data_IF_781275314279
#
_entry.id   IF_781275314279
#
_cell.length_a   1.000
_cell.length_b   1.000
_cell.length_c   1.000
_cell.angle_alpha   90.00
_cell.angle_beta   90.00
_cell.angle_gamma   90.00
#
_symmetry.space_group_name_H-M   'P 1'
#
loop_
_entity.id
_entity.type
_entity.pdbx_description
1 polymer ?
#
# COMPACT_ATOMS: atom_id res chain seq x y z
N UNK A 1 25.93 -38.76 7.55
CA UNK A 1 24.71 -37.56 8.18
C UNK A 1 24.81 -36.45 7.83
N UNK A 2 23.50 -35.85 7.07
CA UNK A 2 22.92 -34.68 6.60
C UNK A 2 22.45 -33.80 8.56
N UNK A 3 22.78 -32.38 8.70
CA UNK A 3 21.84 -31.96 9.93
C UNK A 3 20.88 -31.95 9.70
N UNK A 4 19.78 -32.22 10.03
CA UNK A 4 18.22 -32.19 9.81
C UNK A 4 18.20 -30.42 9.96
N UNK A 5 17.71 -29.70 8.64
CA UNK A 5 17.12 -28.55 9.02
C UNK A 5 16.13 -28.35 9.63
N UNK A 6 15.76 -27.29 10.38
CA UNK A 6 14.68 -27.42 11.66
C UNK A 6 13.55 -27.13 10.40
N UNK A 7 11.95 -27.89 10.30
CA UNK A 7 11.16 -27.23 9.84
C UNK A 7 10.63 -26.05 10.16
N UNK A 8 10.91 -25.18 8.96
CA UNK A 8 10.32 -23.73 8.75
C UNK A 8 8.99 -23.78 8.85
N UNK A 9 7.94 -23.97 9.89
CA UNK A 9 6.93 -24.05 9.97
C UNK A 9 6.14 -22.94 11.15
N UNK A 10 7.24 -22.13 11.39
CA UNK A 10 6.62 -20.28 11.83
C UNK A 10 5.57 -19.95 10.73
N UNK A 11 4.36 -20.68 10.57
CA UNK A 11 2.90 -19.85 10.18
C UNK A 11 3.22 -18.21 10.19
N UNK A 12 3.88 -17.99 9.32
CA UNK A 12 3.84 -16.39 9.55
C UNK A 12 2.50 -15.76 9.48
N UNK A 13 1.70 -14.92 10.27
CA UNK A 13 0.81 -14.56 10.79
C UNK A 13 0.42 -14.30 8.99
N UNK A 14 -0.70 -14.05 8.54
CA UNK A 14 -0.50 -13.64 7.04
C UNK A 14 -0.72 -11.83 7.28
N UNK A 15 0.50 -10.97 6.55
CA UNK A 15 1.01 -9.89 6.48
C UNK A 15 1.45 -9.45 7.75
N UNK A 16 2.20 -10.40 8.90
CA UNK A 16 3.62 -10.21 9.36
C UNK A 16 4.44 -10.83 9.31
N UNK A 17 4.62 -10.86 7.62
CA UNK A 17 5.85 -11.72 7.40
C UNK A 17 7.01 -10.53 7.17
N UNK A 18 8.33 -10.79 7.38
CA UNK A 18 9.73 -10.20 7.25
C UNK A 18 9.33 -9.31 5.50
N UNK A 19 8.62 -10.13 4.69
CA UNK A 19 8.48 -10.11 3.74
C UNK A 19 7.40 -8.21 3.29
N UNK A 20 6.26 -8.59 4.11
CA UNK A 20 5.18 -7.40 4.43
C UNK A 20 5.93 -5.63 4.06
N UNK A 21 6.56 -6.63 5.51
CA UNK A 21 7.28 -5.03 6.31
C UNK A 21 8.55 -4.90 5.23
N UNK A 22 9.44 -5.68 4.62
CA UNK A 22 10.23 -4.99 3.57
C UNK A 22 9.51 -4.09 2.65
N UNK A 23 8.59 -5.05 2.19
CA UNK A 23 7.57 -4.36 1.07
C UNK A 23 7.14 -2.48 1.79
N UNK A 24 6.22 -2.79 2.76
CA UNK A 24 6.21 -1.60 3.14
C UNK A 24 7.34 -0.41 3.18
N UNK A 25 8.43 -0.69 3.88
CA UNK A 25 9.49 -0.32 3.77
C UNK A 25 10.40 0.33 2.44
N UNK A 26 10.28 -0.38 1.84
CA UNK A 26 10.72 0.05 0.42
C UNK A 26 9.08 1.10 -0.59
N UNK A 27 8.47 0.99 -0.60
CA UNK A 27 7.39 1.72 -1.04
C UNK A 27 7.59 3.01 -0.21
N UNK A 28 7.73 3.30 1.33
CA UNK A 28 7.76 4.27 1.97
C UNK A 28 9.05 5.27 1.39
N UNK A 29 9.67 4.62 1.04
CA UNK A 29 11.22 5.07 0.35
C UNK A 29 11.09 5.46 -0.95
N UNK A 30 10.13 4.92 -1.55
CA UNK A 30 9.63 5.17 -2.82
C UNK A 30 9.21 6.56 -2.72
N UNK A 31 8.16 6.55 -2.13
CA UNK A 31 6.96 7.66 -1.93
C UNK A 31 8.12 8.92 -1.60
N UNK A 32 9.07 8.81 -0.31
CA UNK A 32 9.64 9.73 -0.16
C UNK A 32 10.54 10.36 -1.27
N UNK A 33 11.12 9.84 -1.89
CA UNK A 33 11.85 10.09 -3.13
C UNK A 33 10.94 10.55 -4.26
N UNK A 34 9.45 10.28 -4.32
CA UNK A 34 9.14 10.61 -5.67
C UNK A 34 7.94 11.48 -5.19
N UNK A 35 8.47 12.61 -4.87
CA UNK A 35 7.28 13.89 -4.29
C UNK A 35 5.99 13.80 -5.38
N UNK A 36 6.58 14.16 -6.73
CA UNK A 36 5.31 14.74 -7.56
C UNK A 36 4.42 13.54 -7.77
N UNK A 37 5.02 12.22 -7.94
CA UNK A 37 4.25 11.05 -8.36
C UNK A 37 3.36 11.30 -7.63
N UNK A 38 3.93 11.07 -6.22
CA UNK A 38 3.49 10.71 -4.88
C UNK A 38 2.08 12.06 -4.83
N UNK A 39 2.10 13.24 -5.16
CA UNK A 39 1.47 13.81 -4.58
C UNK A 39 0.36 13.66 -6.16
N UNK A 40 0.41 13.49 -6.87
CA UNK A 40 -0.49 13.16 -8.23
C UNK A 40 -1.34 11.74 -8.20
N UNK A 41 -0.70 10.60 -7.20
CA UNK A 41 -1.53 9.56 -7.07
C UNK A 41 -2.13 9.77 -5.65
N UNK A 42 -1.96 10.92 -5.03
CA UNK A 42 -2.47 11.44 -3.31
C UNK A 42 -4.13 12.31 -4.14
N UNK A 43 -3.52 13.22 -5.10
CA UNK A 43 -4.80 13.74 -5.75
C UNK A 43 -5.95 12.96 -6.26
N UNK A 44 -5.31 12.31 -7.46
CA UNK A 44 -6.73 11.22 -7.89
C UNK A 44 -6.59 10.33 -7.36
N UNK A 45 -6.38 9.93 -6.43
CA UNK A 45 -7.17 8.40 -5.12
C UNK A 45 -8.30 9.53 -4.89
N UNK A 46 -8.21 10.89 -4.04
CA UNK A 46 -9.04 11.31 -3.23
C UNK A 46 -10.19 12.37 -4.32
N UNK A 47 -9.85 12.56 -5.75
CA UNK A 47 -10.73 12.94 -6.75
C UNK A 47 -11.41 11.02 -6.75
N UNK A 48 -10.68 10.13 -7.35
CA UNK A 48 -11.71 9.39 -7.25
C UNK A 48 -12.82 8.73 -6.24
N UNK A 49 -12.35 8.75 -4.93
CA UNK A 49 -12.91 8.58 -3.50
C UNK A 49 -14.46 9.51 -3.67
N UNK A 50 -13.95 11.04 -3.96
CA UNK A 50 -14.86 11.96 -3.62
C UNK A 50 -15.86 11.86 -4.86
N UNK A 51 -15.51 11.52 -6.05
CA UNK A 51 -17.04 11.41 -7.03
C UNK A 51 -17.03 10.20 -7.10
N UNK A 52 -16.64 9.02 -7.19
CA UNK A 52 -17.36 7.47 -7.29
C UNK A 52 -17.68 7.03 -6.26
N UNK A 53 -17.11 7.17 -4.48
CA UNK A 53 -16.43 6.60 -3.40
C UNK A 53 -16.07 5.27 -3.84
N UNK A 54 -15.16 5.44 -4.67
CA UNK A 54 -14.47 4.03 -4.83
C UNK A 54 -13.13 4.38 -5.34
N UNK A 55 -11.67 3.65 -4.68
CA UNK A 55 -10.59 3.96 -5.19
C UNK A 55 -9.96 2.65 -5.57
N UNK A 56 -9.54 2.52 -7.11
CA UNK A 56 -8.44 1.79 -7.36
C UNK A 56 -7.35 1.90 -7.83
N UNK A 57 -6.37 1.33 -6.28
CA UNK A 57 -5.27 1.96 -6.42
C UNK A 57 -3.97 1.48 -7.09
N UNK A 58 -4.30 0.04 -8.06
CA UNK A 58 -4.10 -0.16 -9.08
C UNK A 58 -4.02 0.88 -9.89
N UNK A 59 -5.33 1.27 -10.78
CA UNK A 59 -5.56 1.99 -11.58
C UNK A 59 -4.89 3.60 -11.49
N UNK A 60 -4.97 4.17 -10.19
CA UNK A 60 -4.17 5.76 -10.06
C UNK A 60 -2.61 4.81 -9.94
N UNK A 61 -1.78 4.00 -10.14
CA UNK A 61 -0.72 3.65 -10.16
C UNK A 61 -0.52 3.71 -11.72
N UNK A 62 -1.19 2.90 -12.30
CA UNK A 62 -0.97 2.75 -13.83
C UNK A 62 -0.97 4.08 -14.39
N UNK A 63 -2.13 5.11 -14.00
CA UNK A 63 -2.19 6.31 -14.56
C UNK A 63 -0.97 7.67 -14.05
N UNK A 64 -0.24 6.91 -13.08
CA UNK A 64 0.82 7.67 -12.45
C UNK A 64 1.82 7.35 -12.84
N UNK A 65 2.53 6.10 -13.44
CA UNK A 65 3.18 5.64 -14.47
C UNK A 65 3.53 6.11 -15.89
N UNK A 66 2.10 6.03 -16.07
CA UNK A 66 1.89 6.61 -17.47
C UNK A 66 2.31 7.77 -17.42
N UNK A 67 1.66 8.88 -16.79
CA UNK A 67 1.99 10.58 -17.10
C UNK A 67 3.13 10.71 -16.76
N UNK A 68 4.13 10.27 -15.39
CA UNK A 68 5.37 10.55 -15.47
C UNK A 68 6.45 9.66 -15.76
N UNK A 69 6.22 8.61 -16.56
CA UNK A 69 7.13 7.54 -17.19
C UNK A 69 7.78 6.69 -16.23
N UNK A 70 7.50 6.62 -14.75
CA UNK A 70 8.00 5.98 -13.61
C UNK A 70 8.00 4.60 -13.52
N UNK A 71 8.67 3.76 -13.24
CA UNK A 71 8.88 2.74 -13.01
C UNK A 71 8.26 2.51 -11.43
N UNK A 72 7.32 1.40 -11.42
CA UNK A 72 6.61 1.44 -9.95
C UNK A 72 6.44 -0.52 -9.73
N UNK A 73 6.88 -0.91 -9.11
CA UNK A 73 6.44 -2.61 -8.69
C UNK A 73 5.14 -2.57 -8.81
N UNK A 74 4.35 -3.29 -9.09
CA UNK A 74 2.91 -3.64 -8.82
C UNK A 74 2.73 -4.36 -7.50
N UNK A 75 3.98 -4.74 -6.80
CA UNK A 75 3.70 -5.01 -5.39
C UNK A 75 3.47 -3.62 -4.14
N UNK A 76 4.01 -2.55 -4.74
CA UNK A 76 3.70 -1.20 -4.02
C UNK A 76 1.86 -0.80 -4.26
N UNK A 77 1.39 -1.54 -5.16
CA UNK A 77 -0.59 -0.96 -5.09
C UNK A 77 -0.89 -0.89 -3.65
N UNK A 78 -0.56 -1.81 -2.78
CA UNK A 78 -1.58 -2.08 -1.88
C UNK A 78 -0.96 -1.41 -0.93
N UNK A 79 0.45 -1.49 -0.80
CA UNK A 79 1.32 -0.38 0.15
C UNK A 79 0.91 0.96 0.35
N UNK A 80 1.01 1.56 -1.23
CA UNK A 80 0.29 3.16 -1.37
C UNK A 80 -1.00 3.14 -0.86
N UNK A 81 -1.52 2.33 -1.16
CA UNK A 81 -3.11 2.79 -0.46
C UNK A 81 -3.20 2.65 1.95
N UNK A 82 -2.22 1.38 1.53
CA UNK A 82 -1.94 1.56 3.35
C UNK A 82 -1.08 2.99 3.56
N UNK A 83 -0.15 3.53 2.67
CA UNK A 83 0.63 4.38 3.33
C UNK A 83 -0.35 6.29 2.91
N UNK A 84 -0.91 5.64 1.86
CA UNK A 84 -2.24 7.12 1.80
C UNK A 84 -3.11 7.06 3.21
N UNK A 85 -3.66 6.16 3.27
CA UNK A 85 -4.63 5.92 4.78
C UNK A 85 -4.19 6.22 5.95
N UNK A 86 -3.04 6.40 6.08
CA UNK A 86 -1.85 6.34 7.17
C UNK A 86 -1.79 8.32 7.15
N UNK A 87 -1.58 8.21 6.39
CA UNK A 87 -1.00 10.29 6.00
C UNK A 87 -2.45 11.00 6.38
N UNK A 88 -3.65 10.48 6.67
CA UNK A 88 -4.45 11.11 7.23
C UNK A 88 -4.77 11.16 8.20
N UNK A 89 -5.82 12.51 8.20
CA UNK A 89 -6.16 12.74 9.47
C UNK A 89 -7.20 11.54 9.93
N UNK A 90 -7.42 11.34 11.41
CA UNK A 90 -8.69 10.23 11.36
C UNK A 90 -9.84 10.69 10.81
N UNK A 91 -10.48 11.45 11.39
CA UNK A 91 -11.86 11.66 10.38
C UNK A 91 -11.66 11.71 9.28
N UNK A 92 -10.77 12.11 7.95
CA UNK A 92 -10.80 11.70 6.34
C UNK A 92 -10.03 10.59 6.26
N UNK A 93 -9.40 9.84 7.30
CA UNK A 93 -9.22 7.92 6.92
C UNK A 93 -10.30 7.38 6.77
N UNK A 94 -11.56 7.93 7.98
CA UNK A 94 -12.61 6.89 7.89
C UNK A 94 -13.92 7.21 6.55
N UNK A 95 -13.55 8.36 6.19
CA UNK A 95 -13.78 8.79 5.10
C UNK A 95 -13.68 8.09 3.76
N UNK A 96 -12.25 7.58 4.02
CA UNK A 96 -11.92 7.11 2.25
C UNK A 96 -11.27 5.70 2.63
N UNK A 97 -11.16 5.00 3.98
CA UNK A 97 -10.65 3.36 4.11
C UNK A 97 -11.82 2.79 3.28
N UNK A 98 -13.38 3.05 3.22
CA UNK A 98 -14.36 2.33 2.63
C UNK A 98 -13.84 2.78 1.52
N UNK A 99 -13.53 3.83 1.04
CA UNK A 99 -13.47 3.29 -0.43
C UNK A 99 -12.22 2.54 -1.40
N UNK A 100 -11.64 1.88 -0.57
CA UNK A 100 -10.45 0.81 -1.07
C UNK A 100 -10.91 -0.11 -0.79
N UNK A 101 -11.49 -0.80 -1.96
CA UNK A 101 -11.77 -2.31 -1.93
C UNK A 101 -10.51 -3.38 -2.34
N UNK A 102 -9.33 -3.55 -1.64
CA UNK A 102 -8.25 -4.15 -2.25
C UNK A 102 -8.84 -5.52 -1.73
N UNK A 103 -8.18 -6.48 -2.01
CA UNK A 103 -8.49 -8.18 -2.19
C UNK A 103 -6.92 -8.40 -1.07
N UNK A 104 -7.07 -9.60 -0.71
CA UNK A 104 -5.81 -9.66 0.38
C UNK A 104 -4.53 -9.65 -0.01
N UNK A 105 -3.81 -8.91 0.56
CA UNK A 105 -2.37 -8.67 0.36
C UNK A 105 -1.24 -9.47 1.60
N UNK A 106 0.22 -8.42 1.29
CA UNK A 106 1.02 -9.03 2.32
C UNK A 106 1.11 -8.12 3.54
N UNK A 107 0.73 -7.01 2.71
CA UNK A 107 0.65 -5.73 3.72
C UNK A 107 -0.71 -5.61 4.78
N UNK A 108 -1.67 -6.33 4.71
CA UNK A 108 -2.91 -6.32 5.31
C UNK A 108 -3.00 -5.96 6.93
N UNK A 109 -1.59 -5.74 7.18
CA UNK A 109 -1.62 -5.86 9.54
C UNK A 109 -1.23 -4.04 9.27
N UNK A 110 -1.32 -3.32 7.91
CA UNK A 110 -0.65 -2.21 8.29
C UNK A 110 -1.80 -1.47 8.20
N UNK A 111 -2.92 -1.58 7.90
CA UNK A 111 -4.76 -0.92 8.36
C UNK A 111 -5.08 -0.76 9.47
N UNK A 112 -4.29 -1.48 10.61
CA UNK A 112 -5.22 -1.59 11.60
C UNK A 112 -4.83 -1.14 13.44
N UNK A 113 -3.68 -0.29 12.99
CA UNK A 113 -3.29 0.66 13.74
C UNK A 113 -4.20 1.57 14.18
N UNK A 114 -5.15 1.20 15.23
CA UNK A 114 -5.85 2.75 16.13
C UNK A 114 -4.83 3.00 16.48
N UNK A 115 -4.25 4.02 16.94
CA UNK A 115 -2.92 5.13 17.67
C UNK A 115 -4.60 5.50 18.76
#
# INVERSE_FOLDING_TARGET
MRPAEPPSNQMALPGMGSEGEALMDEARRWVAAHYDEWQFWCATARRDGDETGYISSDAVTHMMRHRFRVEVKNAYTPAFARIFLERLKPAEREIYRPCFRMGRSKVDMYTEVAL
#
